data_IF_561174617668
#
_entry.id   IF_561174617668
#
_cell.length_a   1.000
_cell.length_b   1.000
_cell.length_c   1.000
_cell.angle_alpha   90.00
_cell.angle_beta   90.00
_cell.angle_gamma   90.00
#
_symmetry.space_group_name_H-M   'P 1'
#
loop_
_entity.id
_entity.type
_entity.pdbx_description
1 polymer ?
#
# COMPACT_ATOMS: atom_id res chain seq x y z
N UNK A 1 -28.96 -15.12 -0.20
CA UNK A 1 -27.74 -14.95 -0.91
C UNK A 1 -27.79 -14.74 -2.15
N UNK A 2 -27.55 -13.50 -3.29
CA UNK A 2 -27.85 -13.58 -4.56
C UNK A 2 -27.03 -14.22 -4.83
N UNK A 3 -26.83 -15.51 -5.91
CA UNK A 3 -25.82 -15.49 -6.96
C UNK A 3 -24.97 -14.97 -7.52
N UNK A 4 -23.89 -14.87 -7.05
CA UNK A 4 -22.92 -13.79 -7.69
C UNK A 4 -22.46 -14.22 -9.35
N UNK A 5 -22.61 -13.51 -10.01
CA UNK A 5 -22.47 -13.88 -11.56
C UNK A 5 -21.08 -14.29 -11.39
N UNK A 6 -20.54 -14.80 -13.13
CA UNK A 6 -19.34 -15.48 -13.38
C UNK A 6 -17.77 -14.47 -12.52
N UNK A 7 -17.98 -13.07 -12.86
CA UNK A 7 -17.53 -12.30 -12.64
C UNK A 7 -17.15 -11.98 -10.65
N UNK A 8 -18.48 -11.96 -9.82
CA UNK A 8 -17.70 -12.36 -9.04
C UNK A 8 -16.88 -13.67 -8.27
N UNK A 9 -17.25 -14.63 -8.84
CA UNK A 9 -16.33 -16.04 -8.61
C UNK A 9 -15.06 -15.76 -8.63
N UNK A 10 -14.68 -15.07 -9.88
CA UNK A 10 -13.72 -14.69 -10.47
C UNK A 10 -12.88 -13.68 -9.53
N UNK A 11 -13.37 -12.57 -9.07
CA UNK A 11 -13.37 -11.88 -7.61
C UNK A 11 -12.77 -12.64 -6.68
N UNK A 12 -13.64 -13.20 -6.36
CA UNK A 12 -12.76 -14.47 -4.85
C UNK A 12 -11.62 -15.23 -5.02
N UNK A 13 -11.33 -15.37 -6.54
CA UNK A 13 -10.47 -16.08 -7.02
C UNK A 13 -9.34 -15.49 -7.05
N UNK A 14 -9.22 -14.29 -6.75
CA UNK A 14 -8.17 -13.14 -6.75
C UNK A 14 -8.15 -12.57 -8.17
N UNK A 15 -8.80 -12.82 -9.27
CA UNK A 15 -8.55 -12.38 -10.83
C UNK A 15 -8.81 -11.26 -11.05
N UNK A 16 -8.31 -9.96 -9.79
CA UNK A 16 -8.52 -8.65 -9.87
C UNK A 16 -8.07 -7.98 -11.55
N UNK A 17 -6.90 -8.34 -11.82
CA UNK A 17 -6.34 -7.51 -12.80
C UNK A 17 -6.53 -8.08 -14.07
N UNK A 18 -7.08 -9.62 -14.53
CA UNK A 18 -7.75 -9.90 -15.30
C UNK A 18 -9.33 -8.72 -15.90
N UNK A 19 -9.79 -9.14 -14.48
CA UNK A 19 -11.46 -8.93 -14.74
C UNK A 19 -11.35 -7.41 -14.90
N UNK A 20 -10.16 -6.62 -14.38
CA UNK A 20 -9.80 -4.99 -14.98
C UNK A 20 -9.75 -4.79 -16.70
N UNK A 21 -8.73 -5.92 -16.71
CA UNK A 21 -8.22 -5.91 -18.21
C UNK A 21 -9.60 -5.97 -19.51
N UNK A 22 -10.54 -6.81 -18.91
CA UNK A 22 -11.73 -7.37 -19.46
C UNK A 22 -12.89 -6.04 -19.88
N UNK A 23 -12.73 -5.56 -18.64
CA UNK A 23 -13.93 -3.98 -18.15
C UNK A 23 -13.57 -2.89 -19.46
N UNK A 24 -12.20 -3.30 -19.39
CA UNK A 24 -11.06 -1.84 -20.71
C UNK A 24 -11.67 -2.67 -21.99
N UNK A 25 -11.59 -3.55 -22.49
CA UNK A 25 -11.64 -4.59 -23.19
C UNK A 25 -13.00 -3.99 -23.98
N UNK A 26 -14.22 -4.46 -23.25
CA UNK A 26 -15.47 -4.15 -23.25
C UNK A 26 -16.59 -2.94 -23.35
N UNK A 27 -15.61 -2.28 -22.55
CA UNK A 27 -16.63 -0.13 -22.11
C UNK A 27 -15.83 0.36 -22.84
N UNK A 28 -14.22 -0.11 -23.20
CA UNK A 28 -13.52 0.99 -23.87
C UNK A 28 -12.69 1.98 -22.50
N UNK A 29 -11.68 2.07 -22.98
CA UNK A 29 -10.42 2.37 -22.23
C UNK A 29 -11.16 4.09 -21.19
N UNK A 30 -11.40 4.73 -21.92
CA UNK A 30 -11.83 6.07 -21.79
C UNK A 30 -12.73 5.58 -20.34
N UNK A 31 -13.99 5.54 -20.58
CA UNK A 31 -15.26 5.20 -19.51
C UNK A 31 -14.68 4.70 -18.59
N UNK A 32 -13.64 3.42 -18.58
CA UNK A 32 -12.97 2.62 -17.33
C UNK A 32 -12.06 4.13 -16.33
N UNK A 33 -11.46 5.06 -17.34
CA UNK A 33 -10.61 5.63 -16.65
C UNK A 33 -11.72 7.07 -15.63
N UNK A 34 -12.68 6.91 -16.07
CA UNK A 34 -13.70 8.35 -15.53
C UNK A 34 -14.36 7.38 -14.83
N UNK A 35 -14.87 6.54 -14.76
CA UNK A 35 -15.58 5.32 -13.27
C UNK A 35 -14.47 5.76 -12.30
N UNK A 36 -13.56 5.24 -12.63
CA UNK A 36 -11.87 4.94 -11.36
C UNK A 36 -11.68 6.42 -11.00
N UNK A 37 -11.64 7.46 -11.73
CA UNK A 37 -11.22 8.46 -11.13
C UNK A 37 -12.99 9.23 -10.51
N UNK A 38 -14.23 9.09 -10.65
CA UNK A 38 -15.62 8.86 -9.90
C UNK A 38 -15.00 8.10 -8.82
N UNK A 39 -15.16 7.11 -8.54
CA UNK A 39 -15.01 6.18 -7.42
C UNK A 39 -13.74 6.18 -6.69
N UNK A 40 -12.52 6.83 -6.87
CA UNK A 40 -11.67 7.05 -6.07
C UNK A 40 -11.47 8.63 -5.42
N UNK A 41 -11.89 9.41 -6.34
CA UNK A 41 -11.83 10.61 -6.03
C UNK A 41 -12.54 11.26 -4.50
N UNK A 42 -11.88 11.62 -3.82
CA UNK A 42 -12.31 11.53 -2.43
C UNK A 42 -13.13 12.71 -2.05
N UNK A 43 -14.64 12.69 -1.34
CA UNK A 43 -15.56 13.83 -1.20
C UNK A 43 -15.24 13.72 0.09
N UNK A 44 -15.18 13.04 1.19
CA UNK A 44 -15.72 12.95 2.39
C UNK A 44 -14.51 13.79 3.10
N UNK A 45 -14.80 14.42 4.52
CA UNK A 45 -14.40 14.72 5.50
C UNK A 45 -13.45 13.79 6.32
N UNK A 46 -12.62 14.22 6.16
CA UNK A 46 -11.23 13.43 6.98
C UNK A 46 -11.51 13.40 8.68
N UNK A 47 -11.75 11.68 8.81
CA UNK A 47 -11.87 11.36 10.57
C UNK A 47 -10.51 10.23 10.45
N UNK A 48 -10.38 10.16 11.68
CA UNK A 48 -10.00 8.59 12.09
C UNK A 48 -8.16 8.35 11.99
N UNK A 49 -7.80 7.42 12.08
CA UNK A 49 -6.53 6.71 12.04
C UNK A 49 -5.58 7.52 10.88
N UNK A 50 -5.85 8.01 9.58
CA UNK A 50 -5.10 9.10 9.02
C UNK A 50 -4.40 10.26 9.20
N UNK A 51 -5.69 10.70 10.42
CA UNK A 51 -5.13 11.99 10.51
C UNK A 51 -3.74 12.08 11.60
N UNK A 52 -3.87 10.56 12.11
CA UNK A 52 -2.01 10.62 13.38
C UNK A 52 -1.31 10.07 11.98
N UNK A 53 -1.07 9.81 10.75
CA UNK A 53 -0.22 9.48 10.41
C UNK A 53 0.70 10.27 10.25
N UNK A 54 0.97 11.83 9.81
CA UNK A 54 1.95 12.31 10.31
C UNK A 54 2.91 12.26 11.05
N UNK A 55 2.27 11.99 12.70
CA UNK A 55 3.02 11.95 13.87
C UNK A 55 3.57 10.84 13.78
N UNK A 56 3.14 9.66 13.02
CA UNK A 56 4.08 8.03 12.94
C UNK A 56 5.50 8.61 12.21
N UNK A 57 5.48 9.24 11.17
CA UNK A 57 6.49 9.69 10.24
C UNK A 57 6.88 10.29 10.12
N UNK A 58 8.52 10.59 9.54
CA UNK A 58 8.46 12.37 9.08
C UNK A 58 9.30 12.34 7.97
N UNK A 59 9.73 11.36 7.50
CA UNK A 59 10.12 10.89 6.27
C UNK A 59 9.77 10.35 4.64
N UNK A 60 8.85 9.33 4.54
CA UNK A 60 8.12 9.03 3.81
C UNK A 60 6.87 8.58 3.99
N UNK A 61 5.63 8.11 3.11
CA UNK A 61 4.49 7.49 3.09
C UNK A 61 4.41 6.58 2.07
N UNK A 62 4.20 5.55 1.76
CA UNK A 62 3.91 4.47 1.01
C UNK A 62 2.48 3.97 0.72
N UNK A 63 2.02 4.09 -0.18
CA UNK A 63 0.53 3.57 -0.14
C UNK A 63 0.32 2.78 -2.23
N UNK A 64 -0.56 1.73 -1.91
CA UNK A 64 -1.17 1.63 -3.19
C UNK A 64 -2.41 2.33 -3.64
N UNK A 65 -2.94 3.40 -2.17
CA UNK A 65 -4.18 3.69 -3.00
C UNK A 65 -4.36 4.69 -3.94
N UNK A 66 -5.16 5.14 -4.39
CA UNK A 66 -5.38 5.87 -5.54
C UNK A 66 -6.12 7.42 -5.63
N UNK A 67 -6.37 7.53 -4.33
CA UNK A 67 -7.36 8.12 -3.73
C UNK A 67 -6.75 9.92 -3.45
N UNK A 68 -6.80 10.75 -3.05
CA UNK A 68 -5.68 11.95 -2.01
C UNK A 68 -6.15 11.96 -0.71
N UNK A 69 -6.58 10.98 -0.09
CA UNK A 69 -6.88 11.16 1.31
C UNK A 69 -5.58 11.37 2.31
N UNK A 70 -4.66 10.94 1.58
CA UNK A 70 -3.02 10.88 2.43
C UNK A 70 -2.77 12.54 2.74
N UNK A 71 -2.73 13.11 1.02
CA UNK A 71 -2.37 14.31 0.71
C UNK A 71 -2.94 15.32 1.21
N UNK A 72 -4.63 14.73 1.03
CA UNK A 72 -5.49 16.40 2.21
C UNK A 72 -5.47 15.76 3.48
N UNK A 73 -4.46 14.68 4.41
CA UNK A 73 -4.90 14.67 5.97
C UNK A 73 -3.44 15.92 6.12
N UNK A 74 -2.31 15.03 5.27
CA UNK A 74 -0.63 15.62 5.45
C UNK A 74 -1.27 17.91 5.52
N UNK A 75 -2.20 18.12 4.44
CA UNK A 75 -2.60 19.35 3.93
C UNK A 75 -3.06 20.54 5.36
N UNK A 76 -4.45 19.28 6.11
CA UNK A 76 -5.18 19.99 6.87
C UNK A 76 -4.49 19.88 8.00
N UNK A 77 -3.21 19.74 8.15
CA UNK A 77 -2.38 19.86 9.51
C UNK A 77 -1.28 20.70 9.69
N UNK A 78 -1.08 21.35 8.07
CA UNK A 78 -0.05 22.65 7.68
C UNK A 78 1.46 21.80 7.38
N UNK A 79 1.21 20.34 7.12
CA UNK A 79 2.18 19.49 6.61
C UNK A 79 2.12 18.81 5.64
N UNK A 80 1.74 19.54 4.72
CA UNK A 80 1.51 18.78 2.99
C UNK A 80 3.30 17.95 3.03
N UNK A 81 2.49 17.10 1.67
CA UNK A 81 4.38 16.62 1.23
C UNK A 81 4.82 17.31 0.57
N UNK A 82 6.42 17.14 0.63
CA UNK A 82 7.11 18.25 -0.28
C UNK A 82 7.58 17.92 -1.54
N UNK A 83 6.89 16.55 -1.86
CA UNK A 83 7.07 15.45 -3.11
C UNK A 83 6.09 14.41 -3.27
N UNK A 84 5.39 14.32 -3.97
CA UNK A 84 4.39 13.18 -4.39
C UNK A 84 4.77 12.46 -5.84
N UNK A 85 5.16 11.32 -5.56
CA UNK A 85 5.81 10.19 -7.03
C UNK A 85 4.78 8.92 -7.24
N UNK A 86 5.12 9.23 -8.00
CA UNK A 86 3.94 8.36 -8.98
C UNK A 86 4.97 6.97 -9.98
N UNK A 87 4.12 5.75 -10.21
CA UNK A 87 5.44 5.14 -10.56
C UNK A 87 5.89 5.22 -11.80
N UNK A 88 6.03 5.95 -12.80
CA UNK A 88 6.64 6.64 -13.69
C UNK A 88 7.59 7.53 -13.18
N UNK A 89 7.19 8.29 -12.13
CA UNK A 89 7.87 9.89 -11.67
C UNK A 89 8.76 9.11 -10.58
N UNK A 90 9.34 8.09 -10.44
CA UNK A 90 9.77 7.66 -8.85
C UNK A 90 11.08 7.99 -9.18
N UNK A 91 12.16 8.52 -8.57
CA UNK A 91 13.84 8.62 -9.03
C UNK A 91 14.32 7.19 -8.47
N UNK A 92 15.13 7.17 -8.95
CA UNK A 92 16.36 6.16 -8.71
C UNK A 92 16.51 6.36 -7.44
N UNK A 93 16.68 7.74 -7.33
CA UNK A 93 17.94 7.63 -5.45
C UNK A 93 16.12 8.22 -4.68
N UNK A 94 15.52 7.90 -4.57
CA UNK A 94 14.31 8.19 -3.65
C UNK A 94 14.36 8.16 -2.50
N UNK A 95 15.10 7.15 -2.03
CA UNK A 95 15.05 6.43 -0.15
C UNK A 95 16.81 7.74 0.00
N UNK A 96 17.09 8.20 -0.83
CA UNK A 96 18.50 9.33 -0.49
C UNK A 96 17.82 10.89 -0.91
N UNK A 97 16.63 10.86 -1.58
CA UNK A 97 16.24 12.38 -1.82
C UNK A 97 15.42 12.95 -0.75
N UNK A 98 14.51 11.34 -0.41
CA UNK A 98 14.07 11.91 1.17
C UNK A 98 14.91 12.21 2.26
N UNK A 99 15.84 12.63 2.64
CA UNK A 99 16.75 12.75 3.77
C UNK A 99 16.78 14.16 3.89
N UNK A 100 16.21 15.15 3.67
CA UNK A 100 16.11 16.74 4.28
C UNK A 100 15.91 16.51 5.44
N UNK A 101 15.87 17.72 6.09
CA UNK A 101 15.51 17.46 7.39
C UNK A 101 14.19 17.91 7.83
N UNK A 102 13.13 18.58 6.39
CA UNK A 102 12.13 18.69 6.06
C UNK A 102 11.43 18.39 4.88
N UNK A 103 12.04 17.38 4.47
CA UNK A 103 11.36 17.14 3.43
C UNK A 103 10.64 15.55 3.52
N UNK A 104 8.88 15.93 3.51
CA UNK A 104 7.93 14.71 3.66
C UNK A 104 8.13 14.23 1.99
N UNK A 105 7.86 12.74 1.87
CA UNK A 105 7.21 12.13 0.47
C UNK A 105 6.59 11.46 1.05
N UNK A 106 5.35 11.07 -0.39
CA UNK A 106 4.29 10.33 -0.43
C UNK A 106 4.86 9.43 -1.86
N UNK A 107 4.89 8.45 -1.74
CA UNK A 107 4.80 7.23 -2.74
C UNK A 107 3.98 6.35 -3.53
N UNK A 108 3.02 6.90 -4.39
CA UNK A 108 1.63 6.12 -4.56
C UNK A 108 2.20 5.20 -5.85
N UNK A 109 2.49 3.80 -5.43
CA UNK A 109 2.74 2.47 -5.98
C UNK A 109 2.07 2.57 -7.27
N UNK A 110 0.92 2.77 -7.05
CA UNK A 110 0.06 1.97 -8.11
C UNK A 110 -0.73 3.64 -8.88
N UNK A 111 -0.22 5.09 -8.83
CA UNK A 111 -0.23 6.08 -9.45
C UNK A 111 -1.80 6.41 -8.68
N UNK A 112 -2.38 7.24 -9.58
CA UNK A 112 -3.23 8.68 -9.11
C UNK A 112 -4.85 7.66 -9.87
N UNK A 113 -5.63 7.80 -9.56
CA UNK A 113 -7.29 7.91 -9.72
C UNK A 113 -7.48 9.07 -10.95
N UNK A 114 -6.97 10.21 -10.86
CA UNK A 114 -6.78 11.38 -11.72
C UNK A 114 -6.40 11.11 -12.83
N UNK A 115 -5.23 10.83 -12.97
CA UNK A 115 -3.98 10.33 -14.17
C UNK A 115 -4.18 8.93 -13.85
N UNK A 116 -4.53 8.63 -15.66
CA UNK A 116 -4.96 7.11 -16.15
C UNK A 116 -2.91 7.10 -16.76
N UNK A 117 -2.40 7.48 -16.93
CA UNK A 117 -0.96 7.45 -17.39
C UNK A 117 -0.33 7.05 -16.31
N UNK A 118 0.57 5.85 -16.05
CA UNK A 118 0.94 6.12 -14.96
C UNK A 118 0.70 4.64 -13.94
N UNK A 119 -0.68 4.59 -13.91
CA UNK A 119 -1.41 3.98 -13.44
C UNK A 119 -1.24 2.65 -12.95
N UNK A 120 -1.10 1.91 -11.96
CA UNK A 120 -1.33 0.42 -12.35
C UNK A 120 -2.75 -0.43 -11.62
N UNK A 121 -3.32 -0.66 -12.59
CA UNK A 121 -4.67 -1.18 -12.40
C UNK A 121 -5.18 -2.19 -13.43
N UNK A 122 -4.64 -2.31 -13.82
CA UNK A 122 -5.15 -3.59 -14.98
C UNK A 122 -4.03 -4.50 -15.03
N UNK A 123 -4.05 -5.90 -15.73
CA UNK A 123 -3.52 -6.65 -15.95
C UNK A 123 -2.30 -6.30 -16.68
N UNK A 124 -2.79 -5.66 -17.79
CA UNK A 124 -1.62 -5.01 -18.76
C UNK A 124 -0.46 -3.68 -18.05
N UNK A 125 -1.30 -3.21 -16.81
CA UNK A 125 -0.29 -2.23 -16.56
C UNK A 125 0.56 -2.71 -14.99
N UNK A 126 -0.07 -3.63 -14.40
CA UNK A 126 0.69 -4.56 -13.76
C UNK A 126 2.15 -5.14 -14.75
N UNK A 127 1.54 -5.40 -15.47
CA UNK A 127 2.70 -6.39 -16.74
C UNK A 127 4.02 -5.45 -17.28
N UNK A 128 3.37 -3.90 -17.24
CA UNK A 128 4.44 -3.06 -17.68
C UNK A 128 5.05 -1.91 -16.56
N UNK A 129 4.82 -2.33 -15.38
CA UNK A 129 5.66 -2.24 -14.33
C UNK A 129 6.28 -2.90 -13.26
N UNK A 130 5.80 -3.77 -12.93
CA UNK A 130 6.31 -5.24 -12.30
C UNK A 130 6.64 -6.25 -13.36
N UNK A 131 6.26 -6.65 -14.21
CA UNK A 131 6.65 -7.45 -15.56
C UNK A 131 5.93 -8.75 -15.41
N UNK A 132 5.81 -9.72 -16.57
CA UNK A 132 5.11 -10.83 -16.10
C UNK A 132 6.29 -12.15 -17.10
N UNK A 133 6.15 -12.90 -16.64
CA UNK A 133 7.27 -13.09 -15.06
C UNK A 133 7.32 -12.13 -14.11
N UNK A 134 7.44 -11.91 -13.05
CA UNK A 134 7.67 -10.81 -12.60
C UNK A 134 9.28 -10.62 -12.35
N UNK A 135 9.93 -8.96 -12.72
CA UNK A 135 11.28 -8.75 -12.97
C UNK A 135 11.66 -7.80 -11.88
N UNK A 136 12.86 -7.92 -11.23
CA UNK A 136 13.21 -7.47 -10.17
C UNK A 136 14.06 -6.15 -10.82
N UNK A 137 14.39 -6.47 -12.10
CA UNK A 137 15.06 -5.39 -12.67
C UNK A 137 14.19 -4.05 -13.23
N UNK A 138 12.99 -4.35 -13.51
CA UNK A 138 12.16 -3.48 -13.27
C UNK A 138 12.36 -2.02 -12.27
N UNK A 139 11.98 -0.84 -12.70
CA UNK A 139 11.83 0.13 -11.54
C UNK A 139 11.31 0.31 -10.57
N UNK A 140 9.94 -0.54 -10.47
CA UNK A 140 8.96 -0.54 -9.17
C UNK A 140 9.83 -1.45 -8.46
N UNK A 141 9.79 -3.08 -8.92
CA UNK A 141 10.25 -4.35 -8.34
C UNK A 141 11.39 -3.52 -7.70
N UNK A 142 12.66 -3.22 -7.95
CA UNK A 142 13.62 -2.48 -7.64
C UNK A 142 13.96 -1.76 -6.25
N UNK A 143 13.08 -0.99 -6.12
CA UNK A 143 12.39 0.54 -5.65
C UNK A 143 11.96 -0.66 -4.35
N UNK A 144 10.69 -1.71 -4.62
CA UNK A 144 9.91 -2.37 -3.66
C UNK A 144 11.33 -3.18 -2.80
N UNK A 145 12.12 -3.94 -3.49
CA UNK A 145 13.08 -4.37 -3.05
C UNK A 145 14.12 -4.12 -2.32
N UNK A 146 14.52 -2.23 -2.46
CA UNK A 146 15.30 -1.37 -1.56
C UNK A 146 14.59 -1.39 -0.40
N UNK A 147 13.15 -0.76 -0.51
CA UNK A 147 12.41 -0.39 0.54
C UNK A 147 12.46 -1.61 1.78
N UNK A 148 11.90 -2.65 1.30
CA UNK A 148 12.03 -3.77 2.22
C UNK A 148 13.34 -4.39 2.81
N UNK A 149 14.56 -4.25 2.64
CA UNK A 149 16.02 -4.74 2.44
C UNK A 149 16.11 -3.66 3.42
N UNK A 150 15.85 -2.18 3.27
CA UNK A 150 17.23 -1.52 4.20
C UNK A 150 16.07 -0.62 5.22
N UNK A 151 14.59 -0.72 4.84
CA UNK A 151 13.41 0.27 6.00
C UNK A 151 12.55 -0.79 6.71
N UNK A 152 12.57 0.13 8.15
CA UNK A 152 11.71 -0.60 8.73
C UNK A 152 10.23 -0.23 8.50
N UNK A 153 8.94 -0.45 8.09
CA UNK A 153 7.86 -0.31 7.84
C UNK A 153 6.70 -1.04 8.65
N UNK A 154 5.88 0.28 8.60
CA UNK A 154 4.89 -0.09 9.60
C UNK A 154 3.19 -0.27 8.41
N UNK A 155 2.90 -1.45 8.20
CA UNK A 155 1.76 -1.78 7.17
C UNK A 155 0.35 -1.79 8.22
N UNK A 156 -0.60 -0.72 7.65
CA UNK A 156 -1.86 -0.38 8.21
C UNK A 156 -2.85 0.16 6.73
N UNK A 157 -3.88 -0.78 6.98
CA UNK A 157 -5.00 -0.62 6.13
C UNK A 157 -4.75 -1.34 5.18
N UNK A 158 -4.35 -2.80 4.88
CA UNK A 158 -4.01 -3.50 3.95
C UNK A 158 -4.29 -4.85 4.70
N UNK A 159 -4.80 -5.77 3.50
CA UNK A 159 -4.74 -6.73 4.46
C UNK A 159 -3.46 -7.97 4.14
N UNK A 160 -3.07 -7.80 3.34
CA UNK A 160 -1.66 -8.23 3.05
C UNK A 160 -1.90 -9.68 2.69
N UNK A 161 -3.07 -9.77 1.51
CA UNK A 161 -3.16 -11.54 1.39
C UNK A 161 -2.29 -11.54 -0.41
N UNK A 162 -2.80 -10.60 -1.41
CA UNK A 162 -2.45 -11.10 -2.77
C UNK A 162 -2.34 -9.61 -3.17
N UNK A 163 -0.96 -9.51 -4.02
CA UNK A 163 -0.43 -8.15 -4.92
C UNK A 163 0.56 -8.24 -5.03
N UNK A 164 1.23 -7.94 -6.22
CA UNK A 164 2.19 -8.09 -6.83
C UNK A 164 3.78 -7.55 -6.11
N UNK A 165 3.45 -6.78 -5.19
CA UNK A 165 4.09 -6.04 -4.19
C UNK A 165 4.45 -6.78 -3.32
N UNK A 166 3.39 -7.69 -2.96
CA UNK A 166 4.06 -9.12 -1.74
C UNK A 166 5.20 -10.43 -2.67
N UNK A 167 4.24 -10.20 -3.62
CA UNK A 167 5.60 -11.12 -4.81
C UNK A 167 6.97 -10.52 -4.96
N UNK A 168 7.23 -9.44 -5.08
CA UNK A 168 8.24 -8.73 -4.52
C UNK A 168 9.15 -8.70 -3.27
N UNK A 169 8.49 -8.69 -2.67
CA UNK A 169 8.77 -8.85 -1.05
C UNK A 169 9.10 -10.98 -0.92
N UNK A 170 8.85 -11.37 -1.22
CA UNK A 170 8.68 -12.89 -1.39
C UNK A 170 9.95 -12.67 -2.06
N UNK A 171 10.25 -12.47 -3.21
CA UNK A 171 11.45 -12.73 -4.11
C UNK A 171 12.56 -12.18 -3.65
N UNK A 172 12.33 -10.83 -2.93
CA UNK A 172 13.54 -10.38 -1.92
C UNK A 172 13.84 -11.21 -0.49
N UNK A 173 13.45 -11.74 -0.23
CA UNK A 173 13.85 -12.40 0.77
C UNK A 173 14.43 -13.60 0.33
N UNK A 174 13.97 -14.45 -0.89
CA UNK A 174 14.49 -15.35 -1.28
C UNK A 174 15.86 -15.13 -1.88
N UNK A 175 16.04 -14.05 -2.66
CA UNK A 175 17.36 -13.37 -2.99
C UNK A 175 18.39 -12.93 -2.01
N UNK A 176 17.76 -12.20 -0.69
CA UNK A 176 18.35 -11.70 0.05
C UNK A 176 19.14 -12.51 1.63
N UNK A 177 17.84 -13.63 1.52
CA UNK A 177 17.92 -14.22 2.76
C UNK A 177 16.99 -13.34 4.12
N UNK A 178 16.02 -13.90 4.82
CA UNK A 178 15.79 -13.54 5.69
C UNK A 178 16.20 -12.33 6.79
N UNK A 179 17.50 -13.07 7.00
CA UNK A 179 18.74 -12.42 7.88
C UNK A 179 19.52 -11.19 7.52
N UNK A 180 19.00 -10.83 6.55
CA UNK A 180 19.15 -9.42 5.63
C UNK A 180 17.78 -8.74 5.24
N UNK A 181 16.84 -8.67 5.34
CA UNK A 181 15.70 -8.25 5.00
C UNK A 181 15.54 -7.88 6.39
N UNK A 182 14.81 -6.57 6.15
CA UNK A 182 14.46 -5.66 7.74
C UNK A 182 13.16 -6.68 8.17
N UNK A 183 13.12 -6.21 9.53
CA UNK A 183 11.92 -6.63 10.21
C UNK A 183 10.78 -5.47 10.26
N UNK A 184 9.39 -6.05 9.84
CA UNK A 184 8.77 -4.78 9.27
C UNK A 184 7.39 -5.21 10.36
N UNK A 185 6.26 -4.33 10.40
CA UNK A 185 5.29 -4.41 11.09
C UNK A 185 4.21 -4.44 10.51
N UNK A 186 2.78 -4.96 11.05
CA UNK A 186 1.51 -5.12 10.51
C UNK A 186 0.34 -4.77 11.20
N UNK A 187 -0.52 -3.58 11.59
CA UNK A 187 -1.70 -3.71 12.32
C UNK A 187 -2.45 -4.38 11.38
N UNK A 188 -3.18 -5.91 12.06
CA UNK A 188 -4.19 -6.40 11.11
C UNK A 188 -5.08 -6.58 11.92
N UNK A 189 -6.79 -6.92 11.71
CA UNK A 189 -7.73 -7.72 12.33
C UNK A 189 -7.02 -9.02 12.68
N UNK A 190 -7.48 -9.07 13.97
CA UNK A 190 -7.32 -10.95 14.15
C UNK A 190 -7.63 -11.64 13.44
N UNK A 191 -7.44 -12.62 12.76
CA UNK A 191 -8.13 -13.67 12.20
C UNK A 191 -9.05 -14.28 13.21
N UNK A 192 -10.09 -15.52 12.73
CA UNK A 192 -10.52 -16.27 13.45
C UNK A 192 -9.76 -17.30 14.20
N UNK A 193 -9.76 -17.67 15.90
CA UNK A 193 -8.80 -18.47 16.04
C UNK A 193 -7.90 -19.90 15.58
N UNK A 194 -8.90 -20.19 14.80
CA UNK A 194 -8.51 -21.52 13.64
C UNK A 194 -7.25 -21.25 12.78
N UNK A 195 -7.53 -19.64 12.28
CA UNK A 195 -6.62 -19.11 11.24
C UNK A 195 -5.49 -18.62 11.47
N UNK A 196 -5.29 -17.77 12.74
CA UNK A 196 -4.31 -16.91 13.50
C UNK A 196 -2.85 -17.84 12.98
N UNK A 197 -2.74 -18.61 13.62
CA UNK A 197 -0.91 -20.14 13.20
C UNK A 197 -0.88 -19.56 11.99
N UNK A 198 -1.40 -19.98 11.05
CA UNK A 198 -0.70 -19.75 9.87
C UNK A 198 -1.25 -18.93 8.99
N UNK A 199 -2.15 -17.57 9.37
CA UNK A 199 -1.58 -16.31 9.11
C UNK A 199 -0.44 -15.82 9.36
N UNK A 200 0.04 -16.25 10.91
CA UNK A 200 1.27 -15.58 11.95
C UNK A 200 2.37 -16.41 10.96
N UNK A 201 2.25 -17.40 10.10
CA UNK A 201 3.57 -18.16 9.70
C UNK A 201 3.91 -17.63 8.54
N UNK A 202 2.42 -17.51 7.67
CA UNK A 202 2.55 -17.03 6.51
C UNK A 202 3.32 -15.20 6.61
N UNK A 203 2.90 -14.67 7.44
CA UNK A 203 3.87 -13.21 7.23
C UNK A 203 5.40 -13.15 7.98
N UNK A 204 4.98 -14.35 8.79
CA UNK A 204 6.52 -14.66 8.91
C UNK A 204 7.81 -14.66 8.29
N UNK A 205 7.00 -15.72 7.47
CA UNK A 205 7.86 -15.84 5.79
C UNK A 205 8.18 -14.72 5.09
N UNK A 206 7.75 -13.59 5.61
CA UNK A 206 7.85 -12.61 4.71
C UNK A 206 8.25 -11.64 5.78
N UNK A 207 8.86 -12.16 6.75
CA UNK A 207 9.73 -10.85 7.54
C UNK A 207 8.55 -9.71 8.59
N UNK A 208 7.66 -9.88 8.53
CA UNK A 208 5.83 -9.07 8.90
C UNK A 208 5.66 -9.55 10.19
N UNK A 209 5.96 -8.74 11.49
CA UNK A 209 5.24 -9.35 12.65
C UNK A 209 4.16 -8.33 12.52
N UNK A 210 3.13 -9.18 12.70
CA UNK A 210 1.51 -9.13 13.29
C UNK A 210 1.34 -8.24 14.17
N UNK A 211 0.66 -6.99 14.24
CA UNK A 211 0.14 -6.60 15.26
C UNK A 211 -1.46 -6.96 15.32
N UNK A 212 -2.24 -7.86 16.27
CA UNK A 212 -3.63 -7.90 16.14
C UNK A 212 -4.43 -7.23 16.64
N UNK A 213 -5.72 -6.49 16.33
CA UNK A 213 -6.91 -5.86 16.93
C UNK A 213 -7.90 -6.75 16.32
N UNK A 214 -9.03 -6.88 17.96
CA UNK A 214 -9.86 -7.44 17.91
C UNK A 214 -11.17 -7.07 16.58
N UNK A 215 -11.58 -8.42 15.62
CA UNK A 215 -12.10 -8.08 14.80
C UNK A 215 -13.59 -7.85 14.76
N UNK A 216 -13.24 -6.38 13.84
CA UNK A 216 -14.46 -5.21 13.53
C UNK A 216 -13.94 -4.37 14.56
N UNK A 217 -13.04 -4.41 15.22
CA UNK A 217 -13.01 -3.00 16.42
C UNK A 217 -12.01 -2.07 15.49
N UNK A 218 -12.49 -1.44 14.48
CA UNK A 218 -11.44 -0.62 13.43
C UNK A 218 -11.11 0.73 14.54
N UNK A 219 -11.92 0.75 15.58
CA UNK A 219 -11.86 1.67 16.44
C UNK A 219 -10.27 1.74 17.36
N UNK A 220 -9.97 0.44 17.93
CA UNK A 220 -8.41 0.09 18.28
C UNK A 220 -7.34 0.59 17.34
N UNK A 221 -7.37 0.81 15.95
CA UNK A 221 -6.76 1.49 15.27
C UNK A 221 -5.73 2.95 15.97
N UNK A 222 -7.08 3.61 16.05
CA UNK A 222 -6.61 5.06 16.35
C UNK A 222 -5.90 5.06 18.15
N UNK A 223 -6.55 3.97 18.50
CA UNK A 223 -5.52 3.76 20.03
C UNK A 223 -4.31 3.36 19.87
N UNK A 224 -3.65 2.03 19.41
CA UNK A 224 -2.38 1.51 19.13
C UNK A 224 -1.69 2.46 18.36
N UNK A 225 -2.20 3.45 17.46
CA UNK A 225 -1.27 4.59 16.86
C UNK A 225 -1.07 5.98 17.82
N UNK A 226 -1.74 6.25 18.74
CA UNK A 226 -2.26 6.86 19.64
C UNK A 226 -1.03 6.59 20.71
N UNK A 227 -0.92 5.44 20.97
CA UNK A 227 -0.17 4.78 21.67
C UNK A 227 1.60 5.06 21.30
N UNK A 228 2.08 4.31 19.97
CA UNK A 228 2.86 4.38 19.29
C UNK A 228 3.74 5.94 19.21
N UNK A 229 2.62 6.95 18.67
CA UNK A 229 3.01 8.11 19.22
C UNK A 229 3.72 8.60 20.50
N UNK A 230 2.82 8.35 21.42
CA UNK A 230 3.42 8.57 23.10
C UNK A 230 4.43 7.82 23.08
N UNK A 231 5.14 6.32 22.50
CA UNK A 231 5.58 5.79 23.42
C UNK A 231 7.14 6.05 22.54
N UNK A 232 7.06 6.57 21.51
CA UNK A 232 8.23 7.31 21.11
C UNK A 232 8.17 8.89 20.83
N UNK A 233 7.85 9.32 21.75
CA UNK A 233 8.14 10.69 22.02
C UNK A 233 7.80 11.73 21.27
N UNK A 234 6.63 12.03 20.25
CA UNK A 234 6.22 12.36 19.13
C UNK A 234 5.28 13.29 19.16
N UNK A 235 5.14 13.40 20.83
CA UNK A 235 3.13 14.07 21.02
C UNK A 235 4.90 14.76 21.50
N UNK A 236 4.52 15.94 21.06
CA UNK A 236 4.99 17.77 21.66
C UNK A 236 3.21 18.11 22.20
N UNK A 237 3.34 18.10 23.51
CA UNK A 237 2.54 18.62 24.37
C UNK A 237 2.41 20.51 24.28
#
# INVERSE_FOLDING_TARGET
MAEMGPVGTRLDQGEYEEVAQEIIAQRGRHMFDLEVEARYSSKAELSGPVLQIRALTEKFVITTNFDEVLELAFRTQDSPFSEVWHPASIPDEVIRVSTGPDSTALIKLHGDSKYANGRVFTKSEYDLFYGAPLDMDRPLPKLLATLYSRQCMLFIGCSLCSDRTLDVFRQTIQREGAGRVSRHFAILECPDDGDILDREKFLTEINIVPIWFPKGDFTAIEALLEYLIQATGRLQT
#
